data_IF_028068699913
#
_entry.id   IF_028068699913
#
_cell.length_a   1.000
_cell.length_b   1.000
_cell.length_c   1.000
_cell.angle_alpha   90.00
_cell.angle_beta   90.00
_cell.angle_gamma   90.00
#
_symmetry.space_group_name_H-M   'P 1'
#
loop_
_entity.id
_entity.type
_entity.pdbx_description
1 polymer ?
#
# COMPACT_ATOMS: atom_id res chain seq x y z
N UNK A 1 11.46 24.54 -28.59
CA UNK A 1 10.27 23.03 -28.38
C UNK A 1 10.57 23.04 -26.86
N UNK A 2 9.01 22.93 -26.71
CA UNK A 2 9.03 22.62 -24.86
C UNK A 2 9.28 21.11 -24.76
N UNK A 3 9.78 21.39 -23.35
CA UNK A 3 9.24 20.19 -22.64
C UNK A 3 9.78 21.18 -21.04
N UNK A 4 8.47 21.47 -20.15
CA UNK A 4 9.18 21.64 -19.19
C UNK A 4 8.46 20.05 -18.15
N UNK A 5 9.99 20.15 -17.78
CA UNK A 5 9.82 18.85 -16.84
C UNK A 5 8.78 19.24 -15.34
N UNK A 6 7.74 19.41 -15.35
CA UNK A 6 6.67 19.57 -14.51
C UNK A 6 6.32 18.23 -14.48
N UNK A 7 6.80 17.39 -13.63
CA UNK A 7 5.85 16.50 -12.85
C UNK A 7 7.02 15.39 -12.21
N UNK A 8 6.41 15.49 -11.33
CA UNK A 8 7.24 14.76 -9.91
C UNK A 8 9.08 14.25 -10.07
N UNK A 9 9.79 15.08 -9.45
CA UNK A 9 11.13 14.47 -10.04
C UNK A 9 11.71 12.94 -9.37
N UNK A 10 11.41 12.19 -10.39
CA UNK A 10 11.93 10.96 -10.56
C UNK A 10 13.73 11.27 -9.85
N UNK A 11 14.14 11.56 -8.94
CA UNK A 11 15.68 11.61 -8.37
C UNK A 11 16.06 10.13 -8.85
N UNK A 12 16.58 9.88 -9.95
CA UNK A 12 17.30 8.57 -9.89
C UNK A 12 18.37 8.88 -9.30
N UNK A 13 18.63 8.58 -7.87
CA UNK A 13 19.57 8.47 -6.97
C UNK A 13 20.38 7.34 -7.48
N UNK A 14 21.01 7.38 -7.97
CA UNK A 14 22.11 6.07 -8.11
C UNK A 14 23.24 7.22 -7.75
N UNK A 15 23.69 6.83 -6.35
CA UNK A 15 25.39 7.10 -5.61
C UNK A 15 26.26 6.99 -6.06
N UNK A 16 26.14 5.72 -7.37
CA UNK A 16 27.64 5.49 -7.93
C UNK A 16 27.80 6.51 -9.22
N UNK A 17 27.29 7.63 -9.46
CA UNK A 17 27.58 8.65 -10.45
C UNK A 17 29.07 8.88 -10.97
N UNK A 18 29.89 8.53 -12.18
CA UNK A 18 31.05 8.78 -12.34
C UNK A 18 31.03 10.10 -12.96
N UNK A 19 31.59 11.50 -12.62
CA UNK A 19 31.71 12.88 -13.19
C UNK A 19 31.48 12.73 -15.12
N UNK A 20 31.13 13.22 -15.68
CA UNK A 20 30.96 13.08 -17.31
C UNK A 20 32.72 14.14 -17.70
N UNK A 21 32.67 13.76 -18.55
CA UNK A 21 33.79 14.81 -19.14
C UNK A 21 33.20 15.51 -19.92
N UNK A 22 33.81 16.87 -19.99
CA UNK A 22 33.33 18.00 -21.00
C UNK A 22 34.20 18.26 -21.87
N UNK A 23 32.73 18.23 -23.36
CA UNK A 23 33.65 18.29 -24.37
C UNK A 23 34.60 19.51 -24.76
N UNK A 24 35.45 18.88 -25.87
CA UNK A 24 37.19 20.28 -25.69
C UNK A 24 36.76 21.70 -26.15
N UNK A 25 35.38 21.94 -26.62
CA UNK A 25 34.82 22.80 -27.07
C UNK A 25 34.42 24.08 -26.33
N UNK A 26 33.67 23.10 -25.14
CA UNK A 26 32.81 23.90 -23.98
C UNK A 26 34.49 23.75 -22.41
N UNK A 27 35.05 22.99 -22.42
CA UNK A 27 36.01 23.00 -21.42
C UNK A 27 36.34 24.16 -22.36
N UNK A 28 37.77 24.39 -23.12
CA UNK A 28 38.33 25.74 -23.58
C UNK A 28 37.37 27.48 -22.98
N UNK A 29 35.83 27.03 -22.71
CA UNK A 29 35.71 27.88 -22.49
C UNK A 29 35.26 28.46 -21.18
N UNK A 30 35.45 27.33 -20.65
CA UNK A 30 35.26 27.50 -19.34
C UNK A 30 36.80 27.09 -17.96
N UNK A 31 37.57 26.99 -18.82
CA UNK A 31 38.85 27.00 -18.36
C UNK A 31 39.53 27.64 -16.94
N UNK A 32 38.70 28.81 -16.97
CA UNK A 32 39.33 29.82 -15.77
C UNK A 32 38.13 30.03 -14.68
N UNK A 33 36.59 28.96 -14.68
CA UNK A 33 35.51 29.06 -14.06
C UNK A 33 36.36 28.25 -12.86
N UNK A 34 35.88 28.75 -11.31
CA UNK A 34 36.70 27.76 -10.20
C UNK A 34 35.83 26.22 -10.56
N UNK A 35 36.71 25.58 -10.01
CA UNK A 35 36.90 23.86 -9.98
C UNK A 35 35.32 23.57 -9.47
N UNK A 36 34.78 24.11 -8.60
CA UNK A 36 33.83 24.01 -7.96
C UNK A 36 32.29 23.67 -9.02
N UNK A 37 32.35 24.63 -9.75
CA UNK A 37 31.48 24.84 -10.61
C UNK A 37 31.82 24.32 -12.15
N UNK A 38 33.06 23.82 -12.12
CA UNK A 38 33.34 22.27 -13.31
C UNK A 38 32.82 21.74 -12.56
N UNK A 39 33.63 21.17 -11.78
CA UNK A 39 32.62 19.54 -10.98
C UNK A 39 31.03 19.62 -11.04
N UNK A 40 30.09 20.47 -10.72
CA UNK A 40 28.57 20.85 -10.84
C UNK A 40 28.37 20.41 -12.52
N UNK A 41 29.03 20.88 -13.69
CA UNK A 41 28.86 20.64 -14.41
C UNK A 41 29.04 19.23 -15.18
N UNK A 42 29.82 18.19 -14.28
CA UNK A 42 30.26 16.93 -14.80
C UNK A 42 29.22 16.03 -13.60
N UNK A 43 28.48 16.63 -12.76
CA UNK A 43 27.58 15.72 -11.49
C UNK A 43 26.01 14.91 -12.04
N UNK A 44 25.75 14.32 -11.18
CA UNK A 44 24.40 14.12 -11.38
C UNK A 44 22.97 15.06 -11.40
N UNK A 45 23.87 16.05 -10.75
CA UNK A 45 22.02 17.23 -10.39
C UNK A 45 21.70 17.88 -12.05
N UNK A 46 22.80 17.71 -13.20
CA UNK A 46 22.33 17.93 -14.31
C UNK A 46 20.97 17.59 -14.81
N UNK A 47 21.31 16.23 -14.59
CA UNK A 47 19.62 15.43 -15.19
C UNK A 47 18.84 16.21 -14.49
N UNK A 48 18.47 17.27 -13.47
CA UNK A 48 17.53 18.21 -13.02
C UNK A 48 17.16 19.45 -13.80
N UNK A 49 18.20 19.89 -14.51
CA UNK A 49 17.88 20.92 -15.32
C UNK A 49 17.95 20.82 -16.76
N UNK A 50 18.40 19.70 -17.65
CA UNK A 50 18.65 19.30 -18.75
C UNK A 50 18.42 17.87 -19.10
N UNK A 51 17.66 16.76 -18.06
CA UNK A 51 17.64 15.60 -18.63
C UNK A 51 18.73 14.40 -18.70
N UNK A 52 19.86 15.19 -19.59
CA UNK A 52 21.56 14.95 -19.60
C UNK A 52 22.32 15.51 -20.17
N UNK A 53 23.78 15.35 -19.63
CA UNK A 53 24.80 15.88 -19.83
C UNK A 53 25.41 16.53 -21.34
N UNK A 54 24.80 15.43 -22.16
CA UNK A 54 24.83 15.48 -23.63
C UNK A 54 23.84 16.78 -24.00
N UNK A 55 22.06 16.99 -23.57
CA UNK A 55 21.47 18.05 -23.94
C UNK A 55 21.83 19.30 -22.78
N UNK A 56 22.45 19.32 -22.19
CA UNK A 56 23.39 20.47 -21.17
C UNK A 56 24.49 21.14 -22.19
N UNK A 57 25.23 20.41 -23.02
CA UNK A 57 26.38 20.13 -23.40
C UNK A 57 25.82 21.32 -25.09
N UNK A 58 24.77 20.54 -24.95
CA UNK A 58 24.32 20.64 -26.50
C UNK A 58 23.59 22.17 -26.41
N UNK A 59 23.52 22.88 -25.37
CA UNK A 59 22.69 23.81 -25.01
C UNK A 59 23.92 25.12 -24.49
N UNK A 60 25.35 24.81 -24.05
CA UNK A 60 25.90 25.28 -23.84
C UNK A 60 26.79 25.82 -24.98
N UNK A 61 27.26 25.04 -26.29
CA UNK A 61 27.88 24.80 -27.07
C UNK A 61 27.91 26.01 -28.26
N UNK A 62 27.24 27.17 -28.35
CA UNK A 62 27.01 28.46 -28.89
C UNK A 62 26.78 29.17 -27.93
N UNK A 63 26.97 29.51 -26.67
CA UNK A 63 27.34 30.41 -25.49
C UNK A 63 28.56 30.68 -25.48
N UNK A 64 29.10 32.28 -25.02
CA UNK A 64 30.13 32.74 -25.23
C UNK A 64 30.75 32.37 -23.13
N UNK A 65 31.69 32.26 -22.96
CA UNK A 65 31.91 32.15 -21.61
C UNK A 65 31.22 32.40 -20.91
N UNK A 66 30.98 34.04 -21.05
CA UNK A 66 29.99 34.41 -19.65
C UNK A 66 28.40 34.33 -19.90
N UNK A 67 28.56 33.73 -20.53
CA UNK A 67 26.62 33.01 -20.73
C UNK A 67 26.90 31.92 -20.05
N UNK A 68 27.95 30.71 -20.26
CA UNK A 68 28.34 29.55 -19.76
C UNK A 68 28.30 29.95 -17.89
N UNK A 69 29.25 30.48 -17.28
CA UNK A 69 29.38 30.71 -16.21
C UNK A 69 27.91 31.30 -15.60
N UNK A 70 27.15 32.15 -16.13
CA UNK A 70 25.99 32.65 -15.71
C UNK A 70 24.80 31.95 -15.70
N UNK A 71 24.92 30.88 -16.46
CA UNK A 71 24.02 29.24 -16.36
C UNK A 71 24.73 28.19 -15.37
N UNK A 72 25.83 28.45 -15.27
CA UNK A 72 26.22 27.36 -14.07
C UNK A 72 25.41 28.00 -12.79
N UNK A 73 25.93 29.35 -12.58
CA UNK A 73 25.36 30.29 -11.27
C UNK A 73 24.09 30.65 -11.31
N UNK A 74 23.21 30.16 -12.39
CA UNK A 74 21.71 30.00 -11.99
C UNK A 74 21.52 28.74 -11.77
N UNK A 75 22.09 27.50 -12.23
CA UNK A 75 21.62 26.05 -11.99
C UNK A 75 22.00 25.70 -10.16
N UNK A 76 23.27 27.02 -10.03
CA UNK A 76 23.74 26.33 -8.10
C UNK A 76 23.11 27.38 -7.74
N UNK A 77 22.66 28.28 -7.48
CA UNK A 77 21.93 29.18 -7.22
C UNK A 77 20.39 28.40 -6.84
N UNK A 78 19.95 27.94 -7.85
CA UNK A 78 18.50 27.32 -8.21
C UNK A 78 18.62 25.89 -7.09
N UNK A 79 19.63 25.21 -7.30
CA UNK A 79 20.12 24.17 -6.10
C UNK A 79 20.22 24.49 -4.63
N UNK A 80 21.05 25.44 -4.25
CA UNK A 80 20.44 26.05 -2.83
C UNK A 80 19.16 26.31 -2.55
N UNK A 81 18.46 27.61 -3.39
CA UNK A 81 17.10 27.76 -3.39
C UNK A 81 15.90 26.65 -2.72
N UNK A 82 16.63 25.27 -3.19
CA UNK A 82 15.95 24.11 -3.29
C UNK A 82 15.88 23.71 -1.75
N UNK A 83 17.00 24.00 -1.09
CA UNK A 83 17.21 23.17 0.44
C UNK A 83 17.02 24.28 1.56
N UNK A 84 16.60 23.44 2.57
CA UNK A 84 15.92 24.23 3.72
C UNK A 84 16.63 25.25 4.17
N UNK A 85 16.25 26.38 4.02
CA UNK A 85 16.61 27.73 4.84
C UNK A 85 16.28 27.57 6.53
N UNK A 86 16.53 27.18 7.43
CA UNK A 86 16.55 27.77 9.17
C UNK A 86 15.95 29.26 9.31
N UNK A 87 16.29 29.71 8.67
CA UNK A 87 16.08 31.46 8.33
C UNK A 87 14.59 32.11 8.05
N UNK A 88 14.29 31.44 6.95
CA UNK A 88 13.06 31.73 6.33
C UNK A 88 12.32 30.53 6.24
N UNK A 89 12.39 29.35 6.32
CA UNK A 89 11.81 27.91 6.57
C UNK A 89 11.53 27.01 8.10
N UNK A 90 10.18 26.83 8.06
CA UNK A 90 9.83 26.26 9.13
C UNK A 90 10.23 24.72 8.94
N UNK A 91 10.93 24.43 9.66
CA UNK A 91 10.86 22.72 9.47
C UNK A 91 10.00 22.05 9.70
N UNK A 92 9.02 22.23 10.96
CA UNK A 92 7.51 21.96 11.24
C UNK A 92 6.67 23.04 12.22
N UNK A 93 5.69 23.30 11.30
CA UNK A 93 4.28 24.25 12.46
C UNK A 93 3.82 23.42 13.11
N UNK A 94 4.31 24.17 14.30
CA UNK A 94 3.77 23.22 15.60
C UNK A 94 2.72 23.42 15.77
N UNK A 95 1.76 22.63 16.25
CA UNK A 95 0.36 22.21 16.56
C UNK A 95 -0.19 23.01 17.77
N UNK A 96 -1.53 23.48 17.97
CA UNK A 96 -1.64 24.30 19.07
C UNK A 96 -2.87 23.55 20.04
N UNK A 97 -0.91 23.18 20.89
CA UNK A 97 -1.12 22.04 22.27
C UNK A 97 -2.47 22.96 23.59
N UNK A 98 -2.64 23.98 23.24
CA UNK A 98 -3.22 24.82 24.46
C UNK A 98 -4.60 24.74 23.61
N UNK A 99 -5.26 24.39 22.59
CA UNK A 99 -6.41 23.98 21.86
C UNK A 99 -6.77 22.77 22.99
N UNK A 100 -8.60 23.03 23.48
CA UNK A 100 -9.44 22.22 24.35
C UNK A 100 -9.89 21.15 23.28
N UNK A 101 -9.73 21.26 22.11
CA UNK A 101 -9.98 20.26 21.28
C UNK A 101 -9.00 19.67 20.67
N UNK A 102 -7.66 19.72 20.93
CA UNK A 102 -6.88 19.16 20.56
C UNK A 102 -6.74 17.51 19.81
N UNK A 103 -7.23 16.76 20.60
CA UNK A 103 -7.55 15.60 20.86
C UNK A 103 -9.34 15.06 20.57
N UNK A 104 -10.09 15.82 19.83
CA UNK A 104 -11.54 15.66 20.17
C UNK A 104 -11.40 14.51 18.89
N UNK A 105 -11.20 14.87 17.90
CA UNK A 105 -11.30 13.89 16.96
C UNK A 105 -10.99 12.11 16.84
N UNK A 106 -10.63 12.04 17.99
CA UNK A 106 -10.42 10.72 18.30
C UNK A 106 -10.97 10.04 19.76
N UNK A 107 -10.87 11.30 20.21
CA UNK A 107 -11.78 10.67 21.80
C UNK A 107 -12.67 9.73 21.88
N UNK A 108 -12.27 8.88 22.36
CA UNK A 108 -13.75 7.72 22.26
C UNK A 108 -14.70 8.74 22.87
N UNK A 109 -15.79 7.90 22.77
CA UNK A 109 -17.26 8.23 23.18
C UNK A 109 -17.69 7.41 24.51
N UNK A 110 -17.69 8.23 25.74
CA UNK A 110 -18.29 7.30 26.98
C UNK A 110 -19.59 6.07 27.14
N UNK A 111 -18.88 5.39 27.28
CA UNK A 111 -19.62 3.81 27.14
C UNK A 111 -21.28 4.28 27.98
N UNK A 112 -21.18 5.00 29.22
CA UNK A 112 -22.31 5.55 29.92
C UNK A 112 -23.55 6.40 29.32
N UNK A 113 -22.82 6.72 27.80
CA UNK A 113 -23.84 7.70 26.69
C UNK A 113 -24.68 6.74 25.91
N UNK A 114 -24.26 5.04 25.81
CA UNK A 114 -24.93 4.42 24.80
C UNK A 114 -26.14 3.55 25.61
N UNK A 115 -26.44 2.67 24.93
CA UNK A 115 -27.83 2.30 25.22
C UNK A 115 -27.25 0.84 25.41
N UNK A 116 -27.78 0.76 26.93
CA UNK A 116 -27.14 -0.39 27.55
C UNK A 116 -27.70 -2.10 26.85
N UNK A 117 -26.56 -2.86 26.67
CA UNK A 117 -26.33 -4.15 25.94
C UNK A 117 -25.29 -4.91 26.44
N UNK A 118 -25.48 -6.41 26.36
CA UNK A 118 -24.41 -7.60 26.04
C UNK A 118 -23.91 -7.07 24.93
N UNK A 119 -22.26 -6.98 25.33
CA UNK A 119 -20.98 -7.38 24.60
C UNK A 119 -21.66 -8.42 23.65
N UNK A 120 -21.07 -7.87 22.41
CA UNK A 120 -20.97 -9.44 21.15
C UNK A 120 -21.31 -8.12 20.39
N UNK A 121 -21.26 -8.81 18.88
CA UNK A 121 -21.74 -8.37 17.45
C UNK A 121 -23.15 -8.26 17.63
N UNK A 122 -23.56 -7.50 17.05
CA UNK A 122 -25.15 -6.74 16.44
C UNK A 122 -25.71 -6.31 15.32
N UNK A 123 -26.44 -7.50 14.83
CA UNK A 123 -27.07 -7.24 13.47
C UNK A 123 -28.17 -5.70 13.46
N UNK A 124 -27.26 -4.96 12.71
CA UNK A 124 -28.66 -3.63 12.61
C UNK A 124 -29.35 -3.20 11.62
N UNK A 125 -29.24 -4.50 11.00
CA UNK A 125 -30.14 -4.43 9.50
C UNK A 125 -31.89 -4.70 9.61
N UNK A 126 -32.74 -4.00 9.47
CA UNK A 126 -33.88 -4.38 9.82
C UNK A 126 -34.38 -5.19 8.98
N UNK A 127 -34.03 -5.86 7.55
CA UNK A 127 -34.66 -6.96 6.70
C UNK A 127 -33.63 -8.00 6.83
N UNK A 128 -34.10 -9.67 6.93
CA UNK A 128 -33.50 -10.65 6.78
C UNK A 128 -32.56 -11.12 5.68
N UNK A 129 -32.89 -10.40 4.62
CA UNK A 129 -32.51 -10.36 3.26
C UNK A 129 -32.49 -8.73 2.43
N UNK A 130 -31.79 -8.21 3.62
CA UNK A 130 -30.95 -6.84 2.58
C UNK A 130 -30.17 -7.30 1.93
N UNK A 131 -30.35 -6.46 0.91
CA UNK A 131 -28.75 -6.21 -0.09
C UNK A 131 -28.42 -5.44 0.25
N UNK A 132 -26.75 -5.05 -0.43
CA UNK A 132 -25.90 -3.91 -0.14
C UNK A 132 -26.62 -2.17 -0.30
N UNK A 133 -28.22 -2.08 -0.91
CA UNK A 133 -28.88 -1.87 -1.83
C UNK A 133 -29.91 -0.99 -0.85
N UNK A 134 -30.09 -1.52 0.26
CA UNK A 134 -30.72 -2.41 1.26
C UNK A 134 -30.68 -2.36 2.79
N UNK A 135 -30.75 -1.45 3.55
CA UNK A 135 -30.36 -1.34 5.08
C UNK A 135 -29.46 -0.51 5.65
N UNK A 136 -28.68 -0.42 6.62
CA UNK A 136 -27.62 0.38 6.83
C UNK A 136 -26.08 -0.88 6.14
N UNK A 137 -25.29 0.41 5.36
CA UNK A 137 -24.58 -0.61 4.60
C UNK A 137 -23.10 -0.83 5.51
N UNK A 138 -22.83 -1.94 5.66
CA UNK A 138 -21.48 -2.76 5.94
C UNK A 138 -20.64 -3.51 5.54
N UNK A 139 -19.57 -3.63 5.61
CA UNK A 139 -18.76 -4.71 4.74
C UNK A 139 -19.94 -5.96 4.58
N UNK A 140 -19.89 -6.40 3.32
CA UNK A 140 -20.67 -7.55 2.63
C UNK A 140 -21.87 -7.26 3.89
N UNK A 141 -22.42 -6.55 4.19
CA UNK A 141 -23.89 -6.92 5.11
C UNK A 141 -23.86 -7.43 6.84
N UNK A 142 -22.41 -7.33 6.72
CA UNK A 142 -22.06 -7.97 8.11
C UNK A 142 -22.85 -7.60 9.28
N UNK A 143 -22.83 -8.25 10.52
CA UNK A 143 -23.38 -7.39 12.18
C UNK A 143 -21.91 -6.50 12.00
N UNK A 144 -22.15 -5.43 13.25
CA UNK A 144 -21.51 -4.62 13.85
C UNK A 144 -20.78 -4.99 15.32
N UNK A 145 -19.42 -4.98 15.21
CA UNK A 145 -19.01 -4.89 16.77
C UNK A 145 -18.36 -3.57 16.85
N UNK A 146 -18.39 -3.16 18.09
CA UNK A 146 -18.13 -1.24 18.67
C UNK A 146 -17.01 -1.67 19.19
N UNK A 147 -16.90 -2.00 20.12
CA UNK A 147 -15.96 -2.55 21.35
C UNK A 147 -15.13 -3.69 21.23
N UNK A 148 -13.99 -3.54 21.76
CA UNK A 148 -12.66 -5.05 22.05
C UNK A 148 -13.73 -5.88 22.81
N UNK A 149 -14.48 -5.30 23.52
CA UNK A 149 -15.51 -6.85 24.33
C UNK A 149 -16.38 -7.08 23.02
N UNK A 150 -17.09 -6.90 22.28
CA UNK A 150 -18.05 -7.31 21.50
C UNK A 150 -17.22 -7.86 20.55
N UNK A 151 -15.73 -8.02 20.07
CA UNK A 151 -15.11 -9.10 19.47
C UNK A 151 -14.75 -9.53 20.74
N UNK A 152 -14.18 -10.04 21.89
CA UNK A 152 -13.99 -11.29 22.83
C UNK A 152 -15.22 -11.97 23.26
N UNK A 153 -16.20 -11.39 23.88
CA UNK A 153 -17.88 -11.63 23.58
C UNK A 153 -18.31 -12.52 22.51
N UNK A 154 -18.00 -12.13 21.27
CA UNK A 154 -18.29 -12.62 19.94
C UNK A 154 -17.20 -14.17 19.63
N UNK A 155 -16.38 -14.29 20.05
CA UNK A 155 -15.16 -14.80 19.57
C UNK A 155 -15.08 -14.55 18.25
N UNK A 156 -14.69 -13.64 17.80
CA UNK A 156 -14.53 -12.82 16.43
C UNK A 156 -13.51 -13.24 15.74
N UNK A 157 -13.14 -13.73 14.79
CA UNK A 157 -12.33 -14.08 13.95
C UNK A 157 -11.65 -13.30 12.72
N UNK A 158 -12.44 -12.44 12.49
CA UNK A 158 -11.79 -11.39 11.73
C UNK A 158 -13.37 -9.83 11.75
N UNK A 159 -12.27 -8.96 12.20
CA UNK A 159 -13.14 -7.54 11.70
C UNK A 159 -12.50 -6.71 11.05
N UNK A 160 -13.70 -6.27 9.90
CA UNK A 160 -13.42 -5.61 8.77
C UNK A 160 -13.21 -3.90 9.23
N UNK A 161 -12.26 -3.34 9.07
CA UNK A 161 -12.57 -1.71 9.52
C UNK A 161 -12.36 -0.85 8.39
N UNK A 162 -12.10 -0.26 8.03
CA UNK A 162 -12.24 1.10 7.18
C UNK A 162 -11.24 2.38 7.81
N UNK A 163 -9.68 2.71 7.29
CA UNK A 163 -9.34 3.79 7.52
C UNK A 163 -9.31 4.77 6.45
N UNK A 164 -10.20 5.58 6.36
CA UNK A 164 -10.18 7.09 5.17
C UNK A 164 -9.00 7.82 5.22
N UNK A 165 -7.75 7.77 5.45
CA UNK A 165 -6.92 8.32 5.24
C UNK A 165 -5.72 8.38 3.76
N UNK A 166 -6.17 9.54 3.05
CA UNK A 166 -5.50 9.70 1.89
C UNK A 166 -4.61 11.25 1.97
N UNK A 167 -4.01 11.41 3.18
CA UNK A 167 -3.18 12.84 3.04
C UNK A 167 -1.61 12.09 2.80
N UNK A 168 -1.37 10.92 2.73
CA UNK A 168 -0.17 10.60 2.53
C UNK A 168 0.18 10.39 0.70
N UNK A 169 -0.24 10.94 -0.04
CA UNK A 169 -0.40 10.82 -0.99
C UNK A 169 -0.65 12.38 -2.54
N UNK A 170 -0.41 12.58 -3.02
CA UNK A 170 -0.97 13.47 -3.66
C UNK A 170 -2.17 13.92 -4.57
N UNK A 171 -2.72 12.54 -4.61
CA UNK A 171 -4.30 12.10 -5.04
C UNK A 171 -4.84 12.11 -4.31
N UNK A 172 -6.01 12.93 -4.12
CA UNK A 172 -7.16 12.71 -3.25
C UNK A 172 -8.36 11.76 -3.57
N UNK A 173 -8.68 11.07 -2.87
CA UNK A 173 -10.37 10.15 -2.79
C UNK A 173 -9.88 8.43 -2.56
N UNK A 174 -8.81 8.09 -2.06
CA UNK A 174 -8.79 6.87 -1.45
C UNK A 174 -9.20 6.88 0.37
N UNK A 175 -9.87 7.91 0.50
CA UNK A 175 -10.11 8.16 1.55
C UNK A 175 -11.41 7.78 2.03
N UNK A 176 -12.53 7.43 0.10
CA UNK A 176 -13.48 7.16 0.19
C UNK A 176 -13.81 6.02 -0.56
N UNK A 177 -12.63 5.41 -0.40
CA UNK A 177 -12.46 3.34 -0.50
C UNK A 177 -13.29 3.08 -0.04
N UNK A 178 -13.25 2.96 1.70
CA UNK A 178 -14.07 1.78 3.15
C UNK A 178 -15.81 2.35 1.98
N UNK A 179 -16.43 3.46 2.06
CA UNK A 179 -17.51 3.42 1.91
C UNK A 179 -17.84 2.75 1.08
N UNK A 180 -17.04 2.65 -0.36
CA UNK A 180 -17.44 2.12 -1.86
C UNK A 180 -17.18 1.40 -1.44
N UNK A 181 -16.03 0.16 -0.92
CA UNK A 181 -16.60 -1.20 -0.52
C UNK A 181 -17.87 -1.41 0.23
N UNK A 182 -18.15 -0.64 1.19
CA UNK A 182 -18.91 -1.48 1.82
C UNK A 182 -20.58 -1.46 0.96
N UNK A 183 -20.43 0.06 -0.07
CA UNK A 183 -21.89 0.08 -1.02
C UNK A 183 -21.19 -0.83 -2.45
N UNK A 184 -20.09 -1.99 -2.61
CA UNK A 184 -19.70 -2.29 -3.55
C UNK A 184 -20.56 -3.51 -3.60
N UNK A 185 -20.99 -4.09 -4.68
CA UNK A 185 -21.75 -5.06 -5.28
C UNK A 185 -21.07 -6.43 -5.61
N UNK A 186 -20.86 -7.67 -4.94
CA UNK A 186 -20.81 -8.97 -5.78
C UNK A 186 -21.91 -9.60 -5.78
N UNK A 187 -22.99 -9.40 -6.23
CA UNK A 187 -23.94 -9.32 -6.76
C UNK A 187 -25.18 -10.77 -5.27
N UNK A 188 -26.13 -9.48 -5.45
CA UNK A 188 -27.40 -9.87 -4.65
C UNK A 188 -27.60 -9.62 -2.96
N UNK A 189 -26.56 -9.57 -2.33
CA UNK A 189 -26.27 -9.90 -0.69
C UNK A 189 -27.00 -11.21 -0.51
N UNK A 190 -27.95 -11.70 -1.13
CA UNK A 190 -28.16 -13.02 -0.67
C UNK A 190 -27.52 -14.32 -0.86
N UNK A 191 -26.50 -13.75 -2.02
CA UNK A 191 -25.50 -15.18 -2.62
C UNK A 191 -23.78 -15.45 -1.29
N UNK A 192 -23.67 -14.52 -0.90
CA UNK A 192 -22.02 -14.88 -0.60
C UNK A 192 -22.34 -15.28 0.62
N UNK A 193 -23.39 -14.56 1.87
CA UNK A 193 -23.13 -14.89 3.32
C UNK A 193 -23.70 -16.47 3.26
N UNK A 194 -24.24 -17.12 2.57
CA UNK A 194 -24.76 -18.23 2.90
C UNK A 194 -24.22 -19.24 1.48
N UNK A 195 -23.86 -19.34 0.31
CA UNK A 195 -22.99 -19.92 -0.37
C UNK A 195 -21.73 -20.31 -0.25
N UNK A 196 -20.83 -21.27 -0.66
CA UNK A 196 -20.18 -21.67 -0.88
C UNK A 196 -19.08 -21.14 -1.95
N UNK A 197 -17.90 -20.57 -1.68
CA UNK A 197 -17.56 -20.48 -3.06
C UNK A 197 -17.13 -21.30 -4.07
N UNK A 198 -17.25 -21.05 -5.32
CA UNK A 198 -17.69 -22.04 -6.49
C UNK A 198 -16.42 -22.93 -6.28
N UNK A 199 -15.26 -22.10 -6.62
CA UNK A 199 -14.29 -23.27 -6.78
C UNK A 199 -13.44 -23.81 -5.78
N UNK A 200 -13.89 -23.68 -4.41
CA UNK A 200 -13.65 -24.79 -3.07
C UNK A 200 -14.61 -25.34 -2.08
N UNK A 201 -16.03 -24.88 -2.58
CA UNK A 201 -16.93 -25.33 -1.89
C UNK A 201 -17.02 -25.22 -0.54
N UNK A 202 -16.24 -23.93 -0.30
CA UNK A 202 -16.12 -23.13 1.08
C UNK A 202 -16.78 -22.20 1.11
N UNK A 203 -17.26 -21.80 2.12
CA UNK A 203 -18.44 -20.47 2.38
C UNK A 203 -17.42 -19.82 3.74
N UNK A 204 -17.16 -18.97 3.77
CA UNK A 204 -16.02 -18.36 4.40
C UNK A 204 -17.00 -17.44 5.71
N UNK A 205 -18.35 -17.06 5.66
CA UNK A 205 -19.38 -16.33 6.35
C UNK A 205 -20.08 -17.48 7.14
N UNK A 206 -19.90 -19.21 6.73
CA UNK A 206 -20.50 -19.81 7.36
C UNK A 206 -19.26 -20.16 8.60
N UNK A 207 -18.30 -20.16 8.14
CA UNK A 207 -16.84 -20.99 9.01
C UNK A 207 -16.01 -19.99 9.89
N UNK A 208 -16.57 -18.28 9.60
CA UNK A 208 -15.70 -17.54 10.31
C UNK A 208 -16.74 -16.60 10.77
N UNK A 209 -16.75 -16.38 12.50
CA UNK A 209 -17.30 -15.10 12.57
C UNK A 209 -16.72 -13.98 12.46
N UNK A 210 -17.34 -13.24 11.39
CA UNK A 210 -16.69 -11.87 10.56
C UNK A 210 -17.50 -10.39 10.82
N UNK A 211 -17.51 -9.71 11.39
CA UNK A 211 -17.95 -8.26 11.96
C UNK A 211 -17.24 -7.28 11.04
N UNK A 212 -17.96 -5.96 10.73
CA UNK A 212 -17.88 -4.93 10.38
C UNK A 212 -17.31 -3.88 11.86
N UNK A 213 -16.24 -3.88 11.95
CA UNK A 213 -15.64 -2.88 13.03
C UNK A 213 -15.30 -1.27 13.07
N UNK A 214 -16.78 -0.61 11.99
CA UNK A 214 -16.69 0.42 11.78
C UNK A 214 -15.36 1.56 11.09
N UNK A 215 -15.27 2.86 11.30
CA UNK A 215 -13.96 3.19 11.03
C UNK A 215 -13.18 3.68 11.79
N UNK A 216 -12.26 3.46 11.19
CA UNK A 216 -11.27 4.51 12.66
C UNK A 216 -10.59 5.66 12.12
N UNK A 217 -11.02 6.59 13.40
CA UNK A 217 -10.66 8.05 13.23
C UNK A 217 -9.37 8.06 12.63
N UNK A 218 -9.44 9.24 11.87
CA UNK A 218 -7.88 10.02 11.41
C UNK A 218 -8.38 11.41 11.66
N UNK A 219 -6.87 12.11 11.41
CA UNK A 219 -7.01 14.11 11.32
C UNK A 219 -6.76 14.15 10.07
N UNK A 220 -8.28 14.30 9.41
CA UNK A 220 -7.75 14.67 7.96
C UNK A 220 -6.92 15.98 7.52
N UNK A 221 -6.40 16.34 8.17
CA UNK A 221 -5.30 17.41 8.09
C UNK A 221 -4.04 17.29 8.64
N UNK A 222 -3.62 15.91 9.45
CA UNK A 222 -2.58 15.60 9.84
C UNK A 222 -2.48 14.41 9.71
N UNK A 223 -1.27 13.81 8.61
CA UNK A 223 -0.94 12.41 8.44
C UNK A 223 -0.18 11.52 9.42
N UNK A 224 0.63 12.46 10.26
CA UNK A 224 1.51 12.55 11.63
C UNK A 224 0.54 12.07 12.84
N UNK A 225 -0.11 12.79 13.37
CA UNK A 225 -1.28 12.69 13.59
C UNK A 225 -2.12 11.27 13.90
N UNK A 226 -2.41 11.15 12.62
CA UNK A 226 -3.15 9.58 12.32
C UNK A 226 -2.64 8.54 12.18
N UNK A 227 -1.57 8.42 11.90
CA UNK A 227 -0.51 6.83 12.16
C UNK A 227 0.05 6.87 13.51
N UNK A 228 0.01 7.36 14.55
CA UNK A 228 -0.16 6.91 15.80
C UNK A 228 -1.15 6.43 16.20
N UNK A 229 -2.17 6.90 16.40
CA UNK A 229 -3.64 6.11 16.26
C UNK A 229 -4.00 5.01 15.67
N UNK A 230 -3.69 5.42 14.66
CA UNK A 230 -4.23 3.88 13.34
C UNK A 230 -3.35 2.69 14.35
N UNK A 231 -1.70 3.20 14.71
CA UNK A 231 -1.22 1.98 15.09
C UNK A 231 -1.66 0.94 16.34
N UNK A 232 -2.17 2.14 17.52
CA UNK A 232 -3.29 1.58 18.78
C UNK A 232 -4.56 1.39 19.00
N UNK A 233 -5.34 1.46 17.57
CA UNK A 233 -6.43 0.76 17.24
C UNK A 233 -6.17 -1.22 16.64
N UNK A 234 -5.13 -0.54 15.58
CA UNK A 234 -4.64 -2.08 14.68
C UNK A 234 -4.43 -2.83 16.32
N UNK A 235 -3.36 -2.25 16.88
CA UNK A 235 -2.91 -3.50 18.06
C UNK A 235 -3.79 -3.96 19.00
N UNK A 236 -4.97 -2.78 19.54
CA UNK A 236 -6.52 -3.25 20.45
C UNK A 236 -6.89 -4.39 19.57
N UNK A 237 -7.45 -4.31 18.34
CA UNK A 237 -8.10 -5.54 17.62
C UNK A 237 -7.02 -6.65 17.42
N UNK A 238 -6.02 -6.42 17.43
CA UNK A 238 -5.42 -7.52 17.10
C UNK A 238 -4.90 -8.57 18.64
N UNK A 239 -5.22 -7.61 19.63
CA UNK A 239 -4.50 -8.26 21.20
C UNK A 239 -5.60 -8.80 21.16
N UNK A 240 -7.23 -9.15 21.12
CA UNK A 240 -8.56 -9.62 21.40
C UNK A 240 -8.30 -11.20 20.55
N UNK A 241 -6.78 -11.27 19.72
CA UNK A 241 -6.94 -12.58 18.70
C UNK A 241 -7.55 -12.27 17.54
N UNK A 242 -8.41 -11.37 17.61
CA UNK A 242 -9.08 -11.41 16.32
C UNK A 242 -8.51 -10.65 15.22
N UNK A 243 -8.54 -10.85 13.99
CA UNK A 243 -7.82 -10.49 12.59
C UNK A 243 -8.43 -9.44 12.12
N UNK A 244 -7.49 -8.03 12.36
CA UNK A 244 -7.70 -6.84 11.55
C UNK A 244 -7.50 -7.17 10.19
N UNK A 245 -8.47 -6.83 9.05
CA UNK A 245 -8.55 -6.68 7.87
C UNK A 245 -9.17 -4.97 7.62
N UNK A 246 -8.08 -4.19 7.16
CA UNK A 246 -8.37 -2.82 7.00
C UNK A 246 -8.50 -3.02 5.50
N UNK A 247 -9.43 -1.75 5.20
CA UNK A 247 -9.96 -1.12 3.83
C UNK A 247 -9.96 0.29 3.61
N UNK A 248 -9.17 0.70 2.51
CA UNK A 248 -9.16 1.84 2.27
C UNK A 248 -7.92 2.84 2.67
N UNK A 249 -7.92 4.37 2.65
CA UNK A 249 -6.77 5.21 2.76
C UNK A 249 -5.80 4.50 1.21
N UNK A 250 -4.79 5.95 1.07
CA UNK A 250 -3.58 5.54 0.43
C UNK A 250 -2.83 4.79 1.66
N UNK A 251 -1.40 4.28 0.87
CA UNK A 251 -0.68 3.13 0.97
C UNK A 251 0.47 3.64 2.19
N UNK A 252 0.44 4.75 2.64
CA UNK A 252 1.00 5.12 3.88
C UNK A 252 0.60 4.50 5.03
N UNK A 253 -0.93 4.00 5.46
CA UNK A 253 -1.37 3.14 6.05
C UNK A 253 -1.08 1.66 6.55
N UNK A 254 0.15 1.32 5.11
CA UNK A 254 1.29 -0.26 5.57
C UNK A 254 1.93 0.19 6.90
N UNK A 255 2.49 1.61 7.10
CA UNK A 255 3.24 1.19 8.71
C UNK A 255 2.26 1.14 9.79
N UNK A 256 1.57 1.82 9.85
CA UNK A 256 0.76 1.67 11.56
C UNK A 256 0.05 0.58 11.27
N UNK A 257 -0.95 -0.25 10.52
CA UNK A 257 -1.06 -1.35 10.10
C UNK A 257 0.10 -2.38 10.35
N UNK A 258 0.85 -2.60 9.68
CA UNK A 258 2.61 -3.91 10.33
C UNK A 258 2.84 -2.87 11.54
N UNK A 259 3.11 -1.82 12.07
CA UNK A 259 3.45 -1.58 12.85
C UNK A 259 2.88 -2.38 14.45
N UNK A 260 1.28 -2.13 14.52
CA UNK A 260 0.31 -2.45 15.37
C UNK A 260 0.00 -4.34 15.49
N UNK A 261 0.04 -4.69 14.42
CA UNK A 261 0.40 -6.15 14.41
C UNK A 261 1.85 -6.56 14.64
N UNK A 262 2.93 -5.63 14.67
CA UNK A 262 4.42 -6.04 15.28
C UNK A 262 4.55 -6.22 16.67
N UNK A 263 3.51 -5.14 17.28
CA UNK A 263 3.29 -4.73 18.83
C UNK A 263 2.67 -5.95 19.35
N UNK A 264 2.22 -6.96 18.82
CA UNK A 264 1.09 -8.08 19.73
C UNK A 264 2.08 -9.38 19.51
N UNK A 265 3.02 -9.50 17.96
CA UNK A 265 3.18 -10.29 17.58
C UNK A 265 4.70 -10.57 17.66
N UNK A 266 5.37 -9.43 17.83
CA UNK A 266 6.74 -9.36 18.27
C UNK A 266 7.57 -9.27 16.56
N UNK A 267 8.65 -8.14 16.65
CA UNK A 267 9.14 -7.97 15.75
C UNK A 267 10.27 -9.36 14.82
N UNK A 268 10.22 -10.04 13.74
CA UNK A 268 10.62 -11.09 13.33
C UNK A 268 9.73 -11.69 13.26
N UNK A 269 8.68 -12.18 14.14
CA UNK A 269 7.33 -13.01 13.74
C UNK A 269 6.60 -13.00 12.84
N UNK A 270 6.63 -11.77 12.33
CA UNK A 270 5.59 -11.27 11.50
C UNK A 270 6.34 -11.05 10.05
N UNK A 271 5.93 -11.58 9.20
CA UNK A 271 6.11 -11.58 7.20
C UNK A 271 5.04 -10.76 6.74
N UNK A 272 5.67 -10.13 6.26
CA UNK A 272 4.66 -9.05 5.02
C UNK A 272 4.83 -9.78 3.60
N UNK A 273 4.09 -9.85 3.25
CA UNK A 273 3.79 -9.72 0.90
C UNK A 273 2.93 -8.45 1.43
N UNK A 274 3.67 -7.91 0.39
CA UNK A 274 2.85 -6.91 -0.20
C UNK A 274 2.78 -6.28 -2.22
N UNK A 275 1.43 -6.56 -2.00
CA UNK A 275 1.12 -6.76 -3.72
C UNK A 275 1.35 -5.29 -4.14
N UNK A 276 1.49 -4.99 -5.32
CA UNK A 276 1.84 -3.25 -5.53
C UNK A 276 2.65 -3.69 -6.46
N UNK A 277 2.61 -2.10 -7.65
CA UNK A 277 2.80 -1.91 -8.20
C UNK A 277 4.46 -1.12 -8.20
N UNK A 278 4.44 -0.55 -7.20
CA UNK A 278 5.73 0.36 -6.65
C UNK A 278 6.40 -0.29 -5.23
N UNK A 279 7.79 0.34 -5.15
CA UNK A 279 8.52 -0.40 -3.99
C UNK A 279 8.35 0.48 -2.75
N UNK A 280 7.59 1.67 -2.89
CA UNK A 280 7.50 2.42 -1.07
C UNK A 280 8.46 2.26 -0.03
N UNK A 281 9.75 2.34 -0.84
CA UNK A 281 10.65 2.85 -0.23
C UNK A 281 11.39 3.82 -0.38
N UNK A 282 11.18 4.92 -1.00
CA UNK A 282 11.43 6.30 -1.30
C UNK A 282 12.25 7.00 -0.81
N UNK A 283 13.33 7.82 -1.51
CA UNK A 283 13.54 8.15 -0.39
C UNK A 283 13.99 9.82 -0.45
N UNK A 284 15.30 10.44 0.21
CA UNK A 284 15.17 11.71 -0.17
C UNK A 284 14.63 12.81 -0.68
N UNK A 285 13.18 12.55 -0.19
CA UNK A 285 11.75 13.94 -0.33
C UNK A 285 11.73 14.42 1.32
N UNK A 286 11.26 15.49 0.88
CA UNK A 286 10.48 16.56 2.18
C UNK A 286 9.91 15.97 3.03
N UNK A 287 8.38 14.79 2.51
CA UNK A 287 8.01 13.95 3.48
C UNK A 287 8.79 12.85 3.72
N UNK A 288 8.43 12.94 5.07
CA UNK A 288 9.16 11.12 5.98
C UNK A 288 8.03 10.19 6.04
N UNK A 289 6.57 10.54 6.12
CA UNK A 289 5.64 9.32 6.07
C UNK A 289 4.63 9.92 4.51
N UNK A 290 4.55 9.11 3.93
CA UNK A 290 3.50 9.48 2.40
C UNK A 290 3.25 7.95 2.13
N UNK A 291 2.76 7.49 1.12
CA UNK A 291 2.36 6.74 0.32
C UNK A 291 3.39 5.41 -0.13
N UNK A 292 4.24 6.37 -1.03
CA UNK A 292 5.36 6.02 -1.69
C UNK A 292 6.93 5.53 -0.37
N UNK A 293 6.53 5.68 0.83
CA UNK A 293 7.45 5.16 1.88
C UNK A 293 7.11 4.31 3.13
N UNK A 294 6.21 3.66 3.40
CA UNK A 294 5.46 2.89 4.47
C UNK A 294 6.86 1.92 4.36
N UNK A 295 7.13 0.56 3.13
CA UNK A 295 7.96 0.06 3.55
C UNK A 295 9.41 0.43 4.04
N UNK A 296 9.76 1.87 3.74
CA UNK A 296 11.26 2.29 3.97
C UNK A 296 11.16 2.68 5.65
N UNK A 297 9.94 3.29 6.05
CA UNK A 297 9.65 3.12 7.48
C UNK A 297 9.93 2.12 8.44
N UNK A 298 9.12 0.98 7.71
CA UNK A 298 8.92 -0.32 8.61
C UNK A 298 10.86 -0.82 8.69
N UNK A 299 11.60 -0.58 7.88
CA UNK A 299 12.96 -1.21 7.70
C UNK A 299 13.62 -0.10 8.55
N UNK A 300 14.09 0.92 8.77
CA UNK A 300 14.13 1.77 9.61
C UNK A 300 13.73 1.89 10.64
N UNK A 301 12.80 1.56 11.42
CA UNK A 301 12.17 0.83 12.23
C UNK A 301 12.98 -0.65 12.94
N UNK A 302 13.17 -1.36 12.08
CA UNK A 302 13.34 -2.57 12.41
C UNK A 302 12.32 -3.55 12.99
N UNK A 303 11.59 -3.28 12.41
CA UNK A 303 9.63 -3.80 12.77
C UNK A 303 9.91 -4.85 11.79
N UNK A 304 10.30 -5.36 10.74
CA UNK A 304 9.97 -6.33 9.88
C UNK A 304 12.05 -6.41 8.96
N UNK A 305 12.00 -7.84 9.24
CA UNK A 305 13.28 -7.94 8.57
C UNK A 305 13.33 -8.41 7.75
N UNK A 306 13.98 -7.86 5.80
CA UNK A 306 13.90 -7.86 5.03
C UNK A 306 13.80 -9.47 4.60
N UNK A 307 14.55 -10.52 5.05
CA UNK A 307 14.12 -12.30 4.47
C UNK A 307 12.71 -12.27 4.91
N UNK A 308 12.18 -11.47 5.55
CA UNK A 308 10.67 -12.21 6.16
C UNK A 308 9.22 -10.83 5.11
N UNK A 309 10.48 -10.19 4.20
CA UNK A 309 9.05 -9.30 3.23
C UNK A 309 9.67 -9.60 1.90
N UNK A 310 8.49 -10.09 1.24
CA UNK A 310 8.34 -10.34 0.31
C UNK A 310 7.46 -9.24 -0.89
N UNK A 311 7.77 -9.05 -1.64
CA UNK A 311 7.06 -7.47 -2.55
C UNK A 311 7.04 -8.35 -3.96
N UNK A 312 5.42 -7.93 -4.57
CA UNK A 312 4.86 -8.71 -5.93
C UNK A 312 4.04 -7.53 -7.16
N UNK A 313 5.03 -7.95 -8.23
CA UNK A 313 3.88 -6.88 -9.17
C UNK A 313 4.89 -5.67 -9.52
N UNK A 314 5.91 -5.52 -9.07
CA UNK A 314 6.51 -4.26 -8.79
C UNK A 314 6.88 -4.19 -11.05
N UNK A 315 6.77 -2.40 -11.10
CA UNK A 315 7.34 -2.34 -12.72
C UNK A 315 7.04 -0.39 -12.66
N UNK A 316 6.55 -0.24 -13.89
CA UNK A 316 6.94 1.11 -14.01
C UNK A 316 8.67 1.97 -14.39
N UNK A 317 8.66 2.76 -13.97
CA UNK A 317 10.00 3.88 -14.28
C UNK A 317 10.74 4.01 -12.81
N UNK A 318 10.19 3.14 -12.04
CA UNK A 318 10.98 3.43 -10.88
C UNK A 318 10.65 2.24 -9.74
N UNK A 319 11.42 1.62 -8.97
CA UNK A 319 12.80 2.25 -8.60
C UNK A 319 13.77 2.40 -9.75
N UNK A 320 14.91 2.98 -9.40
CA UNK A 320 16.18 2.66 -10.41
C UNK A 320 17.21 2.01 -9.30
N UNK A 321 18.11 2.04 -10.54
CA UNK A 321 19.32 1.06 -9.79
C UNK A 321 19.77 0.83 -8.47
N UNK A 322 19.86 1.69 -7.72
CA UNK A 322 19.89 2.41 -6.15
C UNK A 322 18.70 1.43 -5.52
N UNK A 323 17.75 1.49 -5.86
CA UNK A 323 16.62 1.48 -5.06
C UNK A 323 16.46 -0.53 -5.23
N UNK A 324 16.74 -0.99 -6.18
CA UNK A 324 17.21 -2.52 -6.30
C UNK A 324 18.24 -2.93 -5.88
N UNK A 325 19.58 -2.07 -5.78
CA UNK A 325 20.80 -2.68 -4.93
C UNK A 325 20.09 -2.41 -3.36
N UNK A 326 19.36 -1.23 -2.55
CA UNK A 326 18.80 -1.28 -1.15
C UNK A 326 18.13 -2.36 -0.90
N UNK A 327 17.38 -3.00 -1.93
CA UNK A 327 16.16 -3.93 -1.33
C UNK A 327 16.88 -5.44 -1.18
N UNK A 328 18.07 -5.93 -2.48
CA UNK A 328 19.18 -6.47 -1.96
C UNK A 328 19.56 -6.50 -0.78
N UNK A 329 20.15 -5.73 -0.39
CA UNK A 329 20.74 -5.02 0.75
C UNK A 329 20.39 -5.21 2.32
N UNK A 330 19.17 -5.05 2.21
CA UNK A 330 18.08 -5.49 3.19
C UNK A 330 18.31 -7.02 2.77
N UNK A 331 17.69 -7.82 2.23
CA UNK A 331 17.88 -8.86 1.77
C UNK A 331 15.69 -9.21 1.57
N UNK A 332 15.36 -8.08 1.03
CA UNK A 332 13.80 -8.03 1.13
C UNK A 332 13.68 -9.29 -0.23
N UNK A 333 12.81 -9.70 -0.49
CA UNK A 333 12.46 -10.71 -1.40
C UNK A 333 11.70 -9.98 -2.54
N UNK A 334 11.71 -9.48 -4.00
CA UNK A 334 10.85 -8.69 -4.67
C UNK A 334 10.65 -9.80 -6.14
N UNK A 335 9.31 -9.82 -6.85
CA UNK A 335 9.12 -10.06 -7.82
C UNK A 335 8.21 -9.41 -8.65
N UNK A 336 9.43 -8.68 -9.55
CA UNK A 336 8.95 -7.86 -10.55
C UNK A 336 7.98 -8.42 -11.52
N UNK A 337 7.52 -7.36 -12.41
CA UNK A 337 6.69 -7.78 -13.78
C UNK A 337 7.69 -8.36 -14.85
N UNK A 338 8.91 -8.14 -14.98
CA UNK A 338 9.91 -8.41 -15.57
C UNK A 338 10.04 -9.74 -15.31
N UNK A 339 10.23 -10.52 -13.88
CA UNK A 339 10.53 -11.54 -13.54
C UNK A 339 9.38 -12.92 -14.07
N UNK A 340 8.07 -11.89 -14.13
CA UNK A 340 6.75 -13.03 -14.92
C UNK A 340 6.82 -12.83 -16.07
N UNK A 341 7.27 -12.08 -16.67
CA UNK A 341 7.47 -11.84 -18.09
C UNK A 341 8.76 -12.79 -18.69
N UNK A 342 9.58 -12.75 -18.08
CA UNK A 342 10.63 -13.66 -18.62
C UNK A 342 10.37 -15.19 -18.32
N UNK A 343 9.77 -15.80 -16.35
CA UNK A 343 9.85 -17.29 -16.23
C UNK A 343 7.96 -17.53 -16.04
N UNK A 344 7.04 -16.86 -16.59
CA UNK A 344 6.01 -16.63 -16.49
C UNK A 344 5.12 -16.96 -14.91
N UNK A 345 4.49 -16.39 -14.82
CA UNK A 345 2.86 -16.22 -13.48
C UNK A 345 3.24 -17.76 -12.88
N UNK A 346 3.04 -18.53 -13.11
CA UNK A 346 2.86 -19.94 -12.40
C UNK A 346 4.09 -20.30 -11.66
N UNK A 347 5.20 -19.95 -12.44
CA UNK A 347 6.58 -20.22 -11.62
C UNK A 347 6.64 -19.52 -11.10
N UNK A 348 6.86 -17.99 -11.14
CA UNK A 348 6.71 -16.89 -9.98
C UNK A 348 6.04 -17.46 -8.87
N UNK A 349 4.58 -17.39 -8.69
CA UNK A 349 3.58 -17.58 -7.94
C UNK A 349 4.22 -18.80 -6.90
N UNK A 350 4.55 -19.76 -7.68
CA UNK A 350 5.23 -20.99 -6.97
C UNK A 350 6.69 -20.68 -6.07
N UNK A 351 7.23 -19.68 -6.38
CA UNK A 351 8.13 -19.24 -5.48
C UNK A 351 7.47 -18.45 -4.20
N UNK A 352 7.09 -17.33 -4.66
CA UNK A 352 6.33 -16.46 -4.10
C UNK A 352 6.02 -17.29 -2.13
N UNK A 353 4.89 -18.86 -2.76
CA UNK A 353 4.23 -19.39 -2.23
C UNK A 353 5.86 -19.77 -1.40
N UNK A 354 6.69 -20.73 -1.71
CA UNK A 354 8.03 -21.48 -1.23
C UNK A 354 8.42 -20.25 0.05
N UNK A 355 8.19 -18.82 -0.68
CA UNK A 355 9.10 -17.91 -0.09
C UNK A 355 8.32 -17.79 1.55
N UNK A 356 6.84 -17.67 1.08
CA UNK A 356 6.11 -17.03 2.22
C UNK A 356 5.78 -18.42 3.35
N UNK A 357 5.79 -19.70 2.51
CA UNK A 357 5.46 -20.76 3.38
C UNK A 357 6.68 -21.47 4.51
N UNK A 358 7.72 -21.41 3.46
CA UNK A 358 8.41 -22.35 3.88
C UNK A 358 9.76 -21.89 4.24
N UNK A 359 9.92 -20.67 4.34
CA UNK A 359 10.94 -19.89 4.54
C UNK A 359 10.56 -18.75 5.20
N UNK A 360 9.44 -18.43 5.50
CA UNK A 360 8.95 -17.24 6.02
C UNK A 360 8.40 -17.78 7.89
N UNK A 361 8.03 -16.75 8.39
CA UNK A 361 7.51 -16.93 10.18
C UNK A 361 6.61 -17.30 9.84
N UNK A 362 6.22 -17.28 11.58
CA UNK A 362 4.50 -18.13 12.12
C UNK A 362 3.61 -16.67 11.03
N UNK A 363 3.70 -16.07 11.51
CA UNK A 363 2.62 -14.55 11.07
C UNK A 363 2.66 -14.21 10.16
N UNK A 364 1.57 -13.83 8.70
CA UNK A 364 1.57 -13.24 7.80
C UNK A 364 0.45 -11.98 7.68
N UNK A 365 1.12 -11.04 7.14
CA UNK A 365 0.49 -9.74 7.27
C UNK A 365 0.66 -9.81 5.67
N UNK A 366 -0.84 -9.68 5.05
CA UNK A 366 -0.70 -9.09 3.73
C UNK A 366 -1.10 -7.43 3.44
N UNK A 367 -0.43 -7.13 2.78
CA UNK A 367 -0.40 -5.46 2.42
C UNK A 367 -0.91 -5.70 0.89
N UNK A 368 -2.26 -5.46 0.62
CA UNK A 368 -2.62 -5.51 -1.14
C UNK A 368 -2.63 -4.33 -1.40
N UNK A 369 -1.69 -3.56 -2.12
CA UNK A 369 -2.16 -2.28 -3.31
C UNK A 369 -2.99 -3.18 -4.48
N UNK A 370 -4.19 -2.05 -4.90
CA UNK A 370 -5.31 -2.71 -5.59
C UNK A 370 -4.41 -2.22 -7.27
N UNK A 371 -3.19 -1.32 -7.36
CA UNK A 371 -2.65 -1.03 -8.30
C UNK A 371 -1.84 -2.02 -8.58
N UNK A 372 -1.26 -3.04 -7.98
CA UNK A 372 -0.60 -3.95 -8.55
C UNK A 372 -1.32 -4.86 -9.54
N UNK A 373 -2.70 -4.38 -9.93
CA UNK A 373 -3.53 -5.02 -10.71
C UNK A 373 -3.58 -4.10 -12.19
N UNK A 374 -3.36 -4.72 -13.05
CA UNK A 374 -3.78 -3.73 -14.54
C UNK A 374 -4.99 -3.10 -14.38
N UNK A 375 -5.11 -1.20 -14.80
CA UNK A 375 -6.20 -0.81 -14.95
C UNK A 375 -7.00 -0.77 -15.62
N UNK A 376 -7.02 -2.12 -16.54
CA UNK A 376 -8.17 -2.91 -17.34
C UNK A 376 -9.05 -2.96 -15.89
N UNK A 377 -8.43 -3.80 -14.80
CA UNK A 377 -9.50 -4.11 -13.43
C UNK A 377 -9.62 -3.33 -12.72
N UNK A 378 -8.26 -2.58 -12.30
CA UNK A 378 -8.64 -1.66 -11.48
C UNK A 378 -8.27 -0.19 -11.68
N UNK A 379 -8.71 0.66 -12.42
CA UNK A 379 -8.65 1.66 -12.70
C UNK A 379 -9.04 2.70 -12.02
N UNK A 380 -9.62 2.96 -10.71
CA UNK A 380 -10.20 3.07 -9.19
C UNK A 380 -8.65 3.30 -8.10
N UNK A 381 -7.67 3.90 -8.97
CA UNK A 381 -6.58 4.19 -7.96
C UNK A 381 -5.81 5.39 -8.52
N UNK A 382 -5.04 5.95 -7.51
CA UNK A 382 -4.02 7.00 -7.79
C UNK A 382 -3.13 7.27 -8.40
N UNK A 383 -2.55 5.86 -8.45
CA UNK A 383 -1.18 5.80 -9.20
C UNK A 383 -1.09 4.67 -10.03
N UNK A 384 -2.17 4.48 -10.82
CA UNK A 384 -1.74 3.81 -11.82
C UNK A 384 -0.82 2.99 -12.86
N UNK A 385 -0.57 2.26 -13.00
CA UNK A 385 0.47 1.41 -13.58
C UNK A 385 0.12 0.50 -15.16
N UNK A 386 -0.20 0.57 -16.40
CA UNK A 386 -0.44 -0.36 -16.74
C UNK A 386 0.68 -1.53 -17.04
N UNK A 387 0.03 -2.37 -17.47
CA UNK A 387 0.74 -4.11 -17.55
C UNK A 387 0.80 -5.14 -16.33
N UNK A 388 0.17 -4.56 -15.55
CA UNK A 388 -0.49 -5.35 -14.26
C UNK A 388 -1.05 -6.80 -14.19
N UNK A 389 -1.01 -7.37 -12.99
CA UNK A 389 -1.76 -8.20 -12.70
C UNK A 389 -3.10 -8.75 -13.24
N UNK A 390 -3.58 -9.57 -13.55
CA UNK A 390 -4.72 -9.87 -14.01
C UNK A 390 -5.56 -10.20 -12.52
N UNK A 391 -6.98 -9.91 -12.86
CA UNK A 391 -7.87 -10.91 -11.56
C UNK A 391 -7.99 -12.36 -11.46
N UNK A 392 -7.72 -13.01 -12.20
CA UNK A 392 -7.44 -14.24 -12.48
C UNK A 392 -6.32 -14.93 -11.94
N UNK A 393 -5.34 -13.61 -11.82
CA UNK A 393 -3.73 -14.44 -10.96
C UNK A 393 -4.01 -13.90 -9.86
N UNK A 394 -4.53 -12.72 -9.33
CA UNK A 394 -4.56 -12.33 -7.98
C UNK A 394 -5.24 -13.30 -7.28
N UNK A 395 -6.51 -13.47 -7.36
CA UNK A 395 -7.59 -14.58 -6.70
C UNK A 395 -7.34 -15.57 -6.10
N UNK A 396 -6.62 -16.43 -7.22
CA UNK A 396 -5.94 -17.86 -6.48
C UNK A 396 -4.47 -17.57 -5.65
N UNK A 397 -4.23 -16.80 -5.86
CA UNK A 397 -2.36 -16.50 -4.87
C UNK A 397 -3.03 -15.53 -3.47
N UNK A 398 -3.89 -14.96 -3.42
CA UNK A 398 -4.74 -13.86 -2.15
C UNK A 398 -5.39 -15.20 -1.40
N UNK A 399 -6.35 -16.34 -1.93
CA UNK A 399 -6.74 -17.47 -1.63
C UNK A 399 -5.76 -18.69 -0.82
N UNK A 400 -5.14 -18.80 -1.88
CA UNK A 400 -3.65 -19.61 -1.10
C UNK A 400 -3.12 -19.21 0.01
N UNK A 401 -2.13 -17.99 -0.26
CA UNK A 401 -1.44 -17.58 0.89
C UNK A 401 -2.77 -17.28 2.30
N UNK A 402 -3.91 -17.39 2.48
CA UNK A 402 -4.97 -17.32 3.56
C UNK A 402 -5.14 -18.93 3.62
N UNK A 403 -4.74 -19.64 2.87
CA UNK A 403 -5.20 -20.77 3.46
C UNK A 403 -4.23 -21.54 4.13
N UNK A 404 -2.47 -21.33 3.68
CA UNK A 404 -1.44 -22.00 4.47
C UNK A 404 -1.41 -21.79 5.70
N UNK A 405 -1.23 -19.90 5.90
CA UNK A 405 -0.56 -19.74 6.89
C UNK A 405 -1.50 -18.68 8.09
N UNK A 406 -1.16 -18.45 9.01
CA UNK A 406 -1.90 -17.97 10.14
C UNK A 406 -2.16 -16.31 9.43
N UNK A 407 -3.02 -16.03 9.36
CA UNK A 407 -2.98 -14.48 8.90
C UNK A 407 -3.17 -13.70 9.84
N UNK A 408 -2.26 -13.13 10.61
CA UNK A 408 -2.65 -12.01 11.63
C UNK A 408 -2.78 -10.34 11.07
N UNK A 409 -3.45 -9.84 10.10
CA UNK A 409 -3.41 -9.11 9.55
C UNK A 409 -3.71 -8.92 7.95
N UNK A 410 -4.72 -7.95 7.36
CA UNK A 410 -4.51 -7.54 6.08
C UNK A 410 -5.08 -6.19 5.96
N UNK A 411 -4.90 -5.79 4.62
CA UNK A 411 -4.83 -4.39 4.02
C UNK A 411 -5.44 -3.98 2.72
N UNK A 412 -6.35 -3.55 2.10
CA UNK A 412 -6.49 -3.02 1.11
C UNK A 412 -6.56 -1.53 0.75
N UNK A 413 -5.31 -0.88 -0.37
CA UNK A 413 -5.37 0.43 -0.18
C UNK A 413 -5.23 0.84 -1.28
N UNK A 414 -5.30 2.55 -1.29
CA UNK A 414 -4.98 2.83 -2.56
C UNK A 414 -6.85 3.24 -3.35
N UNK A 415 -7.49 2.54 -3.02
CA UNK A 415 -9.46 2.34 -3.23
C UNK A 415 -9.87 3.64 -3.72
N UNK A 416 -9.27 4.60 -4.68
CA UNK A 416 -9.91 5.93 -4.98
C UNK A 416 -11.48 5.57 -5.70
N UNK A 417 -12.98 5.64 -5.57
CA UNK A 417 -13.91 5.51 -6.47
C UNK A 417 -13.73 6.95 -7.01
N UNK A 418 -13.37 7.84 -6.52
CA UNK A 418 -13.83 9.08 -7.56
C UNK A 418 -13.02 9.05 -9.07
N UNK A 419 -12.39 8.15 -9.17
CA UNK A 419 -11.55 7.86 -10.71
C UNK A 419 -11.99 6.76 -11.49
N UNK A 420 -12.70 5.44 -10.59
CA UNK A 420 -13.52 4.49 -11.07
C UNK A 420 -14.93 4.97 -11.98
N UNK A 421 -14.63 4.59 -13.46
CA UNK A 421 -15.42 4.49 -14.15
C UNK A 421 -17.11 4.20 -13.81
N UNK A 422 -16.98 3.18 -13.56
CA UNK A 422 -17.94 2.15 -13.06
C UNK A 422 -18.01 1.65 -11.36
N UNK A 423 -17.73 0.47 -11.61
CA UNK A 423 -17.69 -0.27 -10.06
C UNK A 423 -17.01 -1.50 -10.20
N UNK A 424 -15.51 -1.30 -11.14
CA UNK A 424 -15.13 -2.75 -11.41
C UNK A 424 -13.79 -2.74 -10.19
N UNK A 425 -13.02 -1.47 -9.56
CA UNK A 425 -12.68 -1.62 -8.57
C UNK A 425 -13.23 -1.47 -7.29
N UNK A 426 -14.48 -1.31 -7.22
CA UNK A 426 -15.31 -1.86 -6.09
C UNK A 426 -15.98 -3.45 -6.11
N UNK A 427 -16.22 -4.12 -6.87
CA UNK A 427 -16.30 -5.23 -6.94
C UNK A 427 -14.65 -6.25 -6.76
N UNK A 428 -14.23 -6.18 -7.78
CA UNK A 428 -12.45 -6.51 -7.93
C UNK A 428 -11.97 -6.41 -6.18
N UNK A 429 -12.30 -5.24 -5.39
CA UNK A 429 -11.69 -4.96 -4.14
C UNK A 429 -12.24 -6.09 -3.21
N UNK A 430 -13.63 -5.83 -3.09
CA UNK A 430 -14.63 -6.75 -2.24
C UNK A 430 -14.36 -8.15 -2.36
N UNK A 431 -14.11 -8.50 -3.94
CA UNK A 431 -13.41 -10.08 -4.25
C UNK A 431 -12.41 -10.78 -3.68
N UNK A 432 -11.42 -9.39 -3.67
CA UNK A 432 -9.76 -9.87 -3.32
C UNK A 432 -9.91 -10.61 -1.72
N UNK A 433 -10.95 -9.37 -1.22
CA UNK A 433 -11.11 -9.63 0.43
C UNK A 433 -11.76 -10.88 0.77
N UNK A 434 -13.03 -10.88 -0.16
CA UNK A 434 -14.05 -12.22 0.24
C UNK A 434 -12.85 -13.80 -0.46
N UNK A 435 -12.02 -13.12 -1.19
CA UNK A 435 -10.54 -14.90 -1.52
C UNK A 435 -9.41 -14.94 -0.28
N UNK A 436 -9.61 -13.95 0.12
CA UNK A 436 -9.04 -13.81 1.55
C UNK A 436 -9.13 -14.73 2.73
N UNK A 437 -10.95 -14.13 2.93
CA UNK A 437 -11.40 -14.41 4.22
C UNK A 437 -11.91 -16.28 3.92
N UNK A 438 -11.94 -16.53 2.37
CA UNK A 438 -12.23 -17.97 2.04
C UNK A 438 -10.80 -18.53 2.52
N UNK A 439 -10.07 -18.24 1.97
CA UNK A 439 -8.58 -18.89 2.27
C UNK A 439 -8.00 -19.21 3.72
N UNK A 440 -8.76 -18.08 4.59
CA UNK A 440 -8.62 -18.17 6.39
C UNK A 440 -9.81 -19.01 6.72
N UNK A 441 -10.89 -19.46 5.93
CA UNK A 441 -11.90 -20.59 6.25
C UNK A 441 -11.31 -22.15 5.69
N UNK A 442 -10.95 -22.46 4.86
CA UNK A 442 -10.33 -22.98 4.21
C UNK A 442 -9.24 -24.09 4.98
N UNK A 443 -8.21 -22.76 6.06
CA UNK A 443 -7.03 -23.51 6.93
C UNK A 443 -7.98 -23.80 7.87
N UNK A 444 -9.00 -23.27 8.66
CA UNK A 444 -9.96 -23.30 10.05
C UNK A 444 -10.78 -24.88 9.87
N UNK A 445 -10.93 -24.98 8.22
CA UNK A 445 -11.24 -26.41 8.15
C UNK A 445 -10.03 -27.57 7.61
N UNK A 446 -9.05 -27.05 7.69
CA UNK A 446 -7.76 -28.01 7.32
C UNK A 446 -7.52 -28.23 5.79
N UNK A 447 -8.09 -27.49 5.19
CA UNK A 447 -7.76 -27.51 3.83
C UNK A 447 -6.54 -26.70 3.59
N UNK A 448 -5.76 -26.59 3.13
CA UNK A 448 -4.14 -26.05 3.34
C UNK A 448 -3.58 -26.39 2.04
N UNK A 449 -4.34 -27.07 1.21
CA UNK A 449 -3.20 -26.92 -0.27
C UNK A 449 -3.42 -25.39 -0.79
N UNK A 450 -2.73 -24.42 -1.43
CA UNK A 450 -2.56 -23.87 -2.31
C UNK A 450 -3.18 -23.20 -3.12
N UNK A 451 -3.32 -24.45 -4.06
CA UNK A 451 -3.82 -24.23 -5.10
C UNK A 451 -4.98 -25.45 -5.17
N UNK A 452 -5.65 -25.78 -3.76
CA UNK A 452 -7.33 -26.51 -3.80
C UNK A 452 -8.39 -26.16 -4.79
N UNK A 453 -8.92 -26.88 -5.53
CA UNK A 453 -10.12 -26.60 -6.18
C UNK A 453 -11.01 -27.70 -6.05
N UNK A 454 -12.08 -27.63 -5.61
CA UNK A 454 -13.22 -28.61 -5.53
C UNK A 454 -13.75 -29.63 -6.77
N UNK A 455 -13.12 -30.84 -6.47
CA UNK A 455 -13.04 -31.68 -7.79
C UNK A 455 -14.76 -31.24 -8.19
N UNK A 456 -15.67 -31.32 -7.33
CA UNK A 456 -17.02 -30.76 -7.93
C UNK A 456 -17.23 -29.81 -9.28
N UNK A 457 -16.11 -29.35 -9.17
CA UNK A 457 -16.34 -27.62 -10.36
C UNK A 457 -15.05 -27.78 -11.07
N UNK A 458 -14.32 -28.86 -11.24
CA UNK A 458 -13.38 -29.41 -12.08
C UNK A 458 -13.20 -30.37 -12.80
N UNK A 459 -14.63 -31.04 -12.57
CA UNK A 459 -15.09 -32.11 -13.03
C UNK A 459 -16.48 -32.41 -13.25
N UNK A 460 -17.04 -32.46 -14.18
CA UNK A 460 -18.47 -32.95 -14.55
C UNK A 460 -19.24 -33.96 -14.21
N UNK A 461 -18.34 -35.36 -14.06
CA UNK A 461 -18.83 -36.50 -13.79
C UNK A 461 -19.40 -37.18 -14.80
N UNK A 462 -19.57 -36.96 -16.13
CA UNK A 462 -19.76 -37.43 -16.97
C UNK A 462 -19.03 -38.38 -18.02
N UNK A 463 -17.68 -38.55 -17.81
CA UNK A 463 -16.77 -39.02 -18.85
C UNK A 463 -16.17 -40.20 -18.54
N UNK A 464 -16.75 -40.70 -17.66
CA UNK A 464 -16.31 -42.22 -16.87
C UNK A 464 -17.72 -43.06 -17.73
#
# INVERSE_FOLDING_TARGET
>A
MLLNASGLGVIAQDNDFQLIDIPDNIAEKIQNLEQKKIEFLRGPEIFSFAGSHELLFDRLKNKSPEDIEAYIDAMMRVKELMKFNPETDMASIPLNTDSPSFNQWKTLRPQEFDTPREPGPININRYLRGSPKQGIPTFFNLPVALTPEDLIAGEVDVAIMGIGLDTGTGFRGAAYGPKAARAGLIVGGIGMVNNPHMHTMVSPFNELTIVDYGDVAVDYLSLERSIGHIREVVREVAATGTIPMIVGGDHSLMYPDVAGIVDVYGAGNVGVIHFDAHYDAGVGGTHLLSHGRPVRRLFNEKLVPGPNFIQVGLRGYWPGKSGFEWMQEQGLRYHPMAEIEKDGWGVVMDRVLIEALEKGPEYIFISFDIDVLDPAYMPGTGTPEPGGLTTREVFPIVRGLCAQKQIVGFELVEFNPLVDPGYTTAQNSNRIIAECLTGIAMRKKGITDPRYLSPLTTDHGQDN
#
